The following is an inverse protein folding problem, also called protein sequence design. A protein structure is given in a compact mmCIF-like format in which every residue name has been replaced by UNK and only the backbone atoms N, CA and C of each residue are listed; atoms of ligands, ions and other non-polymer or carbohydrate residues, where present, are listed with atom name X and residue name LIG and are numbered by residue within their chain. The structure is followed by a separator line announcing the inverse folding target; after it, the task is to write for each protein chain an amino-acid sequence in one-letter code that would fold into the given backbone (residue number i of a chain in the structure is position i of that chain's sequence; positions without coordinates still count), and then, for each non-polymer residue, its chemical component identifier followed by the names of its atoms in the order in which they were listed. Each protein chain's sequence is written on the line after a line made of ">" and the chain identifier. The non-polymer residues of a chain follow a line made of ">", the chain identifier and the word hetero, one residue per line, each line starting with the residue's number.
data_IF_380192005056
#
_entry.id   IF_380192005056
#
_cell.length_a   1.000
_cell.length_b   1.000
_cell.length_c   1.000
_cell.angle_alpha   90.00
_cell.angle_beta   90.00
_cell.angle_gamma   90.00
#
_symmetry.space_group_name_H-M   'P 1'
#
loop_
_entity.id
_entity.type
_entity.pdbx_description
1 polymer ?
#
# COMPACT_ATOMS: atom_id res chain seq x y z
N UNK A 1 26.03 48.18 -29.53
CA UNK A 1 25.23 47.57 -28.52
C UNK A 1 24.56 46.05 -28.78
N UNK A 2 25.17 45.61 -30.30
CA UNK A 2 24.56 43.98 -30.33
C UNK A 2 25.45 43.16 -29.40
N UNK A 3 26.86 43.59 -29.68
CA UNK A 3 27.75 42.52 -29.11
C UNK A 3 27.88 42.20 -27.75
N UNK A 4 27.25 42.92 -26.88
CA UNK A 4 27.36 42.67 -25.03
C UNK A 4 26.17 41.76 -24.94
N UNK A 5 24.99 41.81 -25.52
CA UNK A 5 23.84 40.50 -25.07
C UNK A 5 24.46 39.41 -25.98
N UNK A 6 24.90 39.00 -26.30
CA UNK A 6 24.97 37.73 -26.85
C UNK A 6 26.61 37.04 -25.80
N UNK A 7 27.40 37.63 -25.55
CA UNK A 7 28.38 37.20 -24.07
C UNK A 7 27.45 36.70 -23.08
N UNK A 8 26.55 37.55 -22.85
CA UNK A 8 25.45 37.36 -21.64
C UNK A 8 24.64 36.11 -21.78
N UNK A 9 24.40 35.87 -22.85
CA UNK A 9 23.19 34.89 -22.82
C UNK A 9 24.56 33.66 -23.30
N UNK A 10 25.35 33.47 -23.48
CA UNK A 10 26.14 32.56 -23.78
C UNK A 10 27.07 32.26 -22.01
N UNK A 11 26.82 32.92 -21.18
CA UNK A 11 27.30 32.68 -20.04
C UNK A 11 26.69 32.06 -19.27
N UNK A 12 25.28 32.72 -19.33
CA UNK A 12 23.94 32.00 -18.88
C UNK A 12 23.88 29.93 -19.19
N UNK A 13 24.19 30.68 -20.77
CA UNK A 13 23.73 28.97 -20.58
C UNK A 13 25.28 27.88 -20.13
N UNK A 14 26.21 28.32 -19.83
CA UNK A 14 27.36 27.85 -19.84
C UNK A 14 27.53 27.24 -18.07
N UNK A 15 26.85 28.47 -17.20
CA UNK A 15 26.56 28.23 -15.94
C UNK A 15 25.47 26.82 -15.47
N UNK A 16 24.01 26.84 -16.72
CA UNK A 16 23.46 25.90 -16.21
C UNK A 16 24.04 24.65 -16.74
N UNK A 17 24.73 24.55 -17.88
CA UNK A 17 25.22 23.11 -17.91
C UNK A 17 26.19 22.58 -17.14
N UNK A 18 27.02 23.37 -16.17
CA UNK A 18 27.97 22.79 -15.38
C UNK A 18 27.42 22.71 -14.14
N UNK A 19 26.50 23.45 -13.37
CA UNK A 19 25.21 22.95 -12.93
C UNK A 19 24.80 21.63 -12.58
N UNK A 20 24.06 20.72 -13.65
CA UNK A 20 23.73 19.80 -13.84
C UNK A 20 24.86 18.56 -13.92
N UNK A 21 26.37 18.79 -13.74
CA UNK A 21 27.17 17.82 -13.76
C UNK A 21 27.87 17.62 -12.36
N UNK A 22 27.21 18.16 -11.84
CA UNK A 22 27.90 18.63 -10.21
C UNK A 22 27.39 17.60 -9.27
N UNK A 23 26.27 16.63 -9.50
CA UNK A 23 25.69 15.89 -8.56
C UNK A 23 25.42 14.49 -8.61
N UNK A 24 26.63 14.24 -9.71
CA UNK A 24 27.10 12.65 -9.73
C UNK A 24 28.11 12.61 -9.39
N UNK A 25 28.63 11.54 -8.09
CA UNK A 25 29.55 10.45 -7.82
C UNK A 25 30.98 11.58 -6.99
N UNK A 26 30.61 11.45 -5.63
CA UNK A 26 31.79 10.97 -4.60
C UNK A 26 31.14 10.59 -3.19
N UNK A 27 30.98 9.69 -2.38
CA UNK A 27 31.09 9.39 -0.86
C UNK A 27 30.84 7.61 -1.46
N UNK A 28 31.79 6.82 -1.68
CA UNK A 28 31.47 5.44 -1.09
C UNK A 28 33.12 6.00 -0.36
N UNK A 29 33.45 5.04 0.73
CA UNK A 29 34.19 4.85 1.59
C UNK A 29 33.80 5.27 3.09
N UNK A 30 33.93 4.61 4.34
CA UNK A 30 33.48 4.59 5.33
C UNK A 30 32.45 4.01 5.87
N UNK A 31 31.74 2.89 5.63
CA UNK A 31 31.10 2.16 6.86
C UNK A 31 31.49 0.70 6.44
N UNK A 32 32.86 0.14 6.34
CA UNK A 32 32.95 -1.67 6.13
C UNK A 32 33.52 -1.93 7.30
N UNK A 33 33.22 -2.14 8.68
CA UNK A 33 33.61 -2.44 9.57
C UNK A 33 33.15 -2.06 10.67
N UNK A 34 31.50 -2.76 11.29
CA UNK A 34 31.15 -2.94 12.43
C UNK A 34 29.67 -3.59 12.33
N UNK A 35 30.02 -5.15 11.90
CA UNK A 35 28.42 -6.00 12.31
C UNK A 35 29.28 -7.21 11.76
N UNK A 36 30.40 -7.49 12.52
CA UNK A 36 30.76 -9.03 12.51
C UNK A 36 31.35 -9.19 14.01
N UNK A 37 30.07 -8.97 15.37
CA UNK A 37 29.62 -10.02 16.16
C UNK A 37 28.43 -10.36 16.78
N UNK A 38 27.90 -11.24 17.16
CA UNK A 38 26.22 -11.45 17.57
C UNK A 38 25.57 -11.93 16.24
N UNK A 39 25.55 -12.82 15.25
CA UNK A 39 24.08 -13.31 15.07
C UNK A 39 24.41 -14.64 13.96
N UNK A 40 25.12 -15.52 14.35
CA UNK A 40 25.33 -16.66 13.81
C UNK A 40 24.39 -17.89 14.89
N UNK A 41 23.29 -17.98 14.04
CA UNK A 41 22.11 -19.59 14.30
C UNK A 41 20.38 -19.30 14.17
N UNK A 42 20.28 -18.21 12.88
CA UNK A 42 18.98 -18.24 12.61
C UNK A 42 18.70 -17.49 11.28
N UNK A 43 19.10 -17.88 9.88
CA UNK A 43 19.02 -17.53 8.81
C UNK A 43 18.26 -19.08 8.51
N UNK A 44 17.04 -19.49 8.60
CA UNK A 44 16.52 -20.61 8.18
C UNK A 44 16.27 -20.35 6.27
N UNK A 45 16.08 -21.74 5.68
CA UNK A 45 16.30 -22.04 4.06
C UNK A 45 15.52 -21.32 3.33
N UNK A 46 15.36 -20.52 3.36
CA UNK A 46 14.58 -19.45 2.41
C UNK A 46 14.94 -17.98 2.17
N UNK A 47 16.42 -18.30 1.23
CA UNK A 47 16.61 -17.63 0.36
C UNK A 47 15.95 -17.43 -0.90
N UNK A 48 15.76 -15.78 -0.62
CA UNK A 48 14.52 -15.47 -1.88
C UNK A 48 15.45 -15.61 -2.86
N UNK A 49 14.69 -16.19 -4.15
CA UNK A 49 15.87 -15.86 -5.49
C UNK A 49 15.46 -14.64 -5.71
N UNK A 50 16.69 -14.38 -6.57
CA UNK A 50 16.51 -12.60 -6.93
C UNK A 50 15.74 -12.77 -8.17
N UNK A 51 15.16 -11.88 -8.54
CA UNK A 51 14.94 -10.81 -9.43
C UNK A 51 14.88 -11.62 -10.61
N UNK A 52 14.03 -11.83 -10.98
CA UNK A 52 13.61 -11.92 -12.04
C UNK A 52 11.64 -12.36 -11.72
N UNK A 53 11.35 -10.75 -12.18
CA UNK A 53 9.95 -10.27 -11.98
C UNK A 53 8.80 -11.90 -11.31
N UNK A 54 8.72 -12.65 -9.76
CA UNK A 54 8.19 -13.35 -9.94
C UNK A 54 6.53 -13.59 -10.02
N UNK A 55 6.10 -14.15 -11.38
CA UNK A 55 5.27 -14.43 -12.00
C UNK A 55 4.23 -15.71 -11.71
N UNK A 56 3.33 -15.31 -10.62
CA UNK A 56 2.41 -16.72 -10.19
C UNK A 56 1.89 -17.00 -10.92
N UNK A 57 1.58 -18.00 -12.21
CA UNK A 57 0.77 -18.65 -12.52
C UNK A 57 -0.36 -20.02 -12.19
N UNK A 58 -1.44 -19.56 -12.38
CA UNK A 58 -2.40 -20.18 -11.41
C UNK A 58 -3.69 -20.48 -12.18
N UNK A 59 -4.13 -21.89 -12.69
CA UNK A 59 -4.21 -22.10 -13.41
C UNK A 59 -5.83 -23.18 -12.81
N UNK A 60 -7.09 -23.03 -12.78
CA UNK A 60 -8.33 -22.99 -12.15
C UNK A 60 -8.84 -23.80 -13.46
N UNK A 61 -9.48 -25.38 -13.45
CA UNK A 61 -10.45 -26.14 -13.95
C UNK A 61 -11.87 -26.02 -13.15
N UNK A 62 -12.73 -25.53 -13.94
CA UNK A 62 -13.87 -24.83 -13.89
C UNK A 62 -14.68 -26.06 -14.03
N UNK A 63 -15.65 -26.36 -13.28
CA UNK A 63 -16.78 -27.55 -13.85
C UNK A 63 -18.08 -26.65 -13.29
N UNK A 64 -19.37 -26.78 -14.32
CA UNK A 64 -20.58 -26.42 -13.95
C UNK A 64 -21.78 -27.50 -13.50
N UNK A 65 -23.01 -27.10 -13.40
CA UNK A 65 -24.30 -28.13 -12.87
C UNK A 65 -25.30 -27.44 -13.85
N UNK A 66 -25.54 -27.84 -15.17
CA UNK A 66 -26.63 -27.88 -16.23
C UNK A 66 -27.77 -28.00 -15.89
N UNK A 67 -27.93 -28.50 -14.72
CA UNK A 67 -29.51 -29.63 -14.22
C UNK A 67 -29.48 -29.85 -13.03
N UNK A 68 -31.01 -29.43 -12.37
CA UNK A 68 -30.89 -29.77 -11.00
C UNK A 68 -30.71 -31.28 -10.83
N UNK A 69 -29.55 -31.16 -10.08
CA UNK A 69 -28.84 -32.83 -9.43
C UNK A 69 -28.37 -33.45 -9.99
N UNK A 70 -27.92 -32.65 -11.21
CA UNK A 70 -27.03 -33.27 -12.33
C UNK A 70 -25.76 -33.22 -11.44
N UNK A 71 -24.65 -34.42 -11.95
CA UNK A 71 -23.24 -34.17 -12.07
C UNK A 71 -22.52 -32.77 -12.27
N UNK A 72 -21.58 -32.73 -12.01
CA UNK A 72 -20.57 -31.52 -12.08
C UNK A 72 -19.84 -32.20 -13.62
N UNK A 73 -20.11 -31.24 -14.88
CA UNK A 73 -19.34 -31.10 -15.92
C UNK A 73 -18.14 -30.12 -16.24
N UNK A 74 -16.79 -30.71 -16.97
CA UNK A 74 -16.26 -29.55 -17.52
C UNK A 74 -16.60 -28.76 -18.28
N UNK A 75 -16.24 -27.28 -17.67
CA UNK A 75 -16.75 -25.87 -18.14
C UNK A 75 -15.57 -24.96 -18.84
N UNK A 76 -14.78 -25.53 -18.66
CA UNK A 76 -13.36 -24.70 -19.18
C UNK A 76 -12.39 -24.26 -17.95
N UNK A 77 -11.19 -23.78 -18.01
CA UNK A 77 -10.03 -23.32 -17.71
C UNK A 77 -10.09 -21.85 -17.69
N UNK A 78 -9.43 -21.43 -15.83
CA UNK A 78 -9.46 -20.06 -15.97
C UNK A 78 -7.76 -20.01 -15.46
N UNK A 79 -7.01 -18.96 -16.32
CA UNK A 79 -5.80 -18.77 -16.43
C UNK A 79 -5.52 -17.50 -15.58
N UNK A 80 -4.92 -17.39 -14.04
CA UNK A 80 -4.68 -16.31 -13.27
C UNK A 80 -3.25 -16.18 -13.28
N UNK A 81 -3.03 -14.95 -13.89
CA UNK A 81 -1.80 -14.59 -13.58
C UNK A 81 -0.77 -13.08 -12.77
N UNK A 82 -0.98 -13.54 -11.90
CA UNK A 82 -0.11 -12.74 -10.52
C UNK A 82 1.35 -12.44 -10.72
N UNK A 83 1.31 -11.24 -11.40
CA UNK A 83 2.89 -10.64 -11.12
C UNK A 83 3.19 -9.58 -10.34
N UNK A 84 4.10 -9.50 -9.72
CA UNK A 84 4.67 -8.46 -8.68
C UNK A 84 5.12 -6.96 -9.21
N UNK A 85 4.84 -7.42 -10.25
CA UNK A 85 5.30 -5.63 -11.24
C UNK A 85 4.08 -5.26 -11.65
N UNK A 86 3.03 -5.77 -11.74
CA UNK A 86 1.65 -5.23 -12.14
C UNK A 86 0.59 -5.44 -10.91
N UNK A 87 -0.30 -4.17 -10.31
CA UNK A 87 -1.11 -4.72 -9.12
C UNK A 87 -1.95 -5.17 -9.53
N UNK A 88 -2.78 -5.07 -10.82
CA UNK A 88 -3.75 -5.95 -11.41
C UNK A 88 -3.46 -7.17 -12.05
N UNK A 89 -3.82 -8.14 -11.25
CA UNK A 89 -4.02 -9.51 -11.96
C UNK A 89 -4.29 -9.73 -13.41
N UNK A 90 -3.73 -10.52 -14.05
CA UNK A 90 -4.45 -10.99 -15.70
C UNK A 90 -5.07 -12.09 -15.12
N UNK A 91 -6.46 -11.87 -15.71
CA UNK A 91 -7.13 -12.68 -16.33
C UNK A 91 -7.86 -13.57 -17.22
N UNK A 92 -7.68 -14.85 -17.88
CA UNK A 92 -7.90 -15.35 -19.13
C UNK A 92 -8.89 -16.26 -19.32
N UNK A 93 -9.96 -16.71 -19.80
CA UNK A 93 -10.79 -18.11 -19.49
C UNK A 93 -10.26 -18.48 -21.40
N UNK A 94 -10.45 -20.52 -21.20
CA UNK A 94 -10.05 -20.85 -21.87
C UNK A 94 -10.44 -22.11 -21.87
N UNK A 95 -10.65 -23.05 -23.29
CA UNK A 95 -11.53 -24.10 -23.44
C UNK A 95 -13.07 -24.23 -23.08
N UNK A 96 -13.47 -23.24 -23.18
CA UNK A 96 -14.57 -22.83 -23.32
C UNK A 96 -15.77 -23.89 -23.61
N UNK A 97 -17.09 -24.27 -23.56
CA UNK A 97 -17.90 -24.91 -24.13
C UNK A 97 -18.43 -24.84 -25.38
N UNK A 98 -18.31 -25.20 -26.24
CA UNK A 98 -19.93 -24.89 -27.23
C UNK A 98 -20.94 -25.64 -26.88
N UNK A 99 -22.22 -24.75 -26.43
CA UNK A 99 -23.24 -24.94 -25.83
C UNK A 99 -24.13 -26.15 -27.19
N UNK A 100 -24.12 -27.42 -26.95
CA UNK A 100 -25.00 -28.10 -27.53
C UNK A 100 -26.44 -28.06 -27.22
N UNK A 101 -27.34 -28.44 -28.70
CA UNK A 101 -28.96 -27.89 -28.31
C UNK A 101 -29.60 -29.10 -26.91
N UNK A 102 -28.64 -29.92 -26.52
CA UNK A 102 -28.94 -30.86 -25.48
C UNK A 102 -28.81 -29.83 -24.07
N UNK A 103 -27.43 -29.37 -24.22
CA UNK A 103 -27.34 -28.66 -23.13
C UNK A 103 -28.14 -26.88 -23.09
N UNK A 104 -28.75 -26.42 -24.23
CA UNK A 104 -29.49 -25.38 -24.08
C UNK A 104 -30.89 -25.84 -23.47
N UNK A 105 -31.33 -27.27 -23.96
CA UNK A 105 -32.24 -27.42 -23.41
C UNK A 105 -32.49 -27.43 -21.93
N UNK A 106 -31.21 -28.08 -21.22
CA UNK A 106 -31.16 -28.30 -20.32
C UNK A 106 -31.18 -27.07 -19.28
N UNK A 107 -30.61 -25.91 -19.77
CA UNK A 107 -30.04 -24.42 -19.87
C UNK A 107 -31.38 -23.99 -19.73
N UNK A 108 -32.16 -24.15 -20.34
CA UNK A 108 -34.09 -23.67 -20.10
C UNK A 108 -34.76 -24.24 -19.25
N UNK A 109 -34.31 -25.82 -18.84
CA UNK A 109 -35.13 -26.28 -18.09
C UNK A 109 -34.70 -25.35 -16.29
N UNK A 110 -33.40 -25.15 -16.17
CA UNK A 110 -33.17 -24.26 -15.10
C UNK A 110 -33.48 -23.12 -15.40
N UNK A 111 -33.88 -22.62 -16.09
CA UNK A 111 -34.21 -21.23 -16.27
C UNK A 111 -36.19 -21.48 -16.23
N UNK A 112 -36.95 -22.18 -16.72
CA UNK A 112 -38.37 -22.38 -16.19
C UNK A 112 -38.40 -22.86 -15.06
N UNK A 113 -37.68 -23.33 -14.55
CA UNK A 113 -37.77 -23.99 -13.08
C UNK A 113 -37.42 -22.88 -11.90
N UNK A 114 -36.91 -22.08 -12.33
CA UNK A 114 -36.02 -20.61 -11.31
C UNK A 114 -35.03 -21.07 -10.64
N UNK A 115 -34.56 -22.15 -11.44
CA UNK A 115 -33.70 -22.39 -10.40
C UNK A 115 -31.98 -21.87 -11.19
N UNK A 116 -30.80 -22.51 -10.41
CA UNK A 116 -29.77 -21.77 -10.27
C UNK A 116 -28.71 -22.29 -11.47
N UNK A 117 -27.94 -21.64 -11.65
CA UNK A 117 -26.55 -22.86 -12.71
C UNK A 117 -25.65 -22.03 -11.53
N UNK A 118 -24.87 -22.78 -11.24
CA UNK A 118 -23.92 -23.72 -10.49
C UNK A 118 -22.34 -23.91 -11.03
N UNK A 119 -21.31 -23.46 -10.76
CA UNK A 119 -19.88 -23.23 -11.10
C UNK A 119 -19.13 -23.56 -9.86
N UNK A 120 -18.20 -24.42 -9.65
CA UNK A 120 -17.11 -24.76 -9.15
C UNK A 120 -16.14 -24.71 -9.51
N UNK A 121 -14.91 -24.93 -8.52
CA UNK A 121 -13.61 -24.99 -8.70
C UNK A 121 -12.82 -25.68 -7.49
N UNK A 122 -11.71 -26.24 -7.76
CA UNK A 122 -10.83 -26.59 -6.55
C UNK A 122 -10.19 -25.40 -5.93
N UNK A 123 -10.29 -25.73 -4.77
CA UNK A 123 -9.32 -25.16 -3.66
C UNK A 123 -8.19 -24.84 -3.81
N UNK A 124 -7.22 -25.75 -3.73
CA UNK A 124 -6.07 -26.16 -3.56
C UNK A 124 -5.80 -26.74 -5.36
N UNK A 125 -4.77 -25.85 -5.51
CA UNK A 125 -4.12 -26.70 -7.47
C UNK A 125 -3.34 -28.20 -7.04
N UNK A 126 -2.12 -27.79 -6.00
CA UNK A 126 -1.71 -29.01 -5.53
C UNK A 126 -1.66 -30.11 -4.86
N UNK A 127 -2.99 -30.06 -4.60
CA UNK A 127 -3.72 -31.36 -4.10
C UNK A 127 -5.29 -31.96 -4.80
N UNK A 128 -5.07 -33.32 -5.32
CA UNK A 128 -6.30 -33.23 -5.76
C UNK A 128 -7.62 -33.77 -5.50
N UNK A 129 -7.21 -34.04 -4.06
CA UNK A 129 -8.77 -34.01 -2.83
C UNK A 129 -9.19 -32.97 -2.42
N UNK A 130 -8.44 -31.62 -2.91
CA UNK A 130 -8.93 -30.53 -2.41
C UNK A 130 -10.50 -30.54 -2.47
N UNK A 131 -11.33 -29.42 -1.41
CA UNK A 131 -12.29 -29.12 -1.29
C UNK A 131 -12.59 -28.21 -2.70
N UNK A 132 -13.76 -28.49 -3.18
CA UNK A 132 -14.34 -27.36 -3.78
C UNK A 132 -14.88 -26.24 -3.34
N UNK A 133 -14.89 -25.00 -4.24
CA UNK A 133 -15.42 -23.72 -4.19
C UNK A 133 -16.69 -23.60 -4.85
N UNK A 134 -17.76 -23.25 -4.95
CA UNK A 134 -18.97 -22.77 -5.62
C UNK A 134 -19.79 -21.57 -5.33
N UNK A 135 -20.33 -21.69 -6.09
CA UNK A 135 -21.15 -20.01 -6.60
C UNK A 135 -22.51 -20.64 -7.23
N UNK A 136 -23.22 -19.73 -7.14
CA UNK A 136 -24.46 -20.25 -7.65
C UNK A 136 -25.68 -18.89 -8.09
N UNK A 137 -26.03 -18.90 -9.37
CA UNK A 137 -26.34 -17.63 -9.57
C UNK A 137 -27.95 -17.81 -10.60
N UNK A 138 -29.11 -17.07 -9.94
CA UNK A 138 -30.46 -17.11 -10.79
C UNK A 138 -30.31 -17.38 -12.32
N UNK A 139 -30.63 -18.39 -12.66
CA UNK A 139 -30.70 -18.53 -14.45
C UNK A 139 -31.24 -17.93 -15.05
N UNK A 140 -32.36 -16.56 -14.62
CA UNK A 140 -33.07 -15.59 -15.73
C UNK A 140 -31.83 -14.92 -15.53
N UNK A 141 -31.32 -14.29 -14.47
CA UNK A 141 -30.35 -12.94 -14.10
C UNK A 141 -29.05 -13.30 -15.67
N UNK A 142 -28.70 -14.66 -15.47
CA UNK A 142 -27.63 -14.60 -16.61
C UNK A 142 -28.61 -14.45 -17.64
N UNK A 143 -29.57 -15.57 -17.95
CA UNK A 143 -29.96 -14.80 -19.30
C UNK A 143 -30.52 -13.65 -19.63
N UNK A 144 -30.63 -12.66 -18.69
CA UNK A 144 -31.04 -11.41 -18.56
C UNK A 144 -30.07 -10.32 -19.20
N UNK A 145 -28.40 -10.72 -18.95
CA UNK A 145 -27.30 -10.86 -19.26
C UNK A 145 -26.30 -10.90 -20.54
N UNK A 146 -27.71 -11.79 -21.33
CA UNK A 146 -27.28 -12.76 -22.33
C UNK A 146 -25.77 -13.68 -22.73
N UNK A 147 -26.03 -14.70 -21.05
CA UNK A 147 -24.79 -15.28 -20.89
C UNK A 147 -23.31 -14.38 -20.89
N UNK A 148 -23.48 -12.98 -20.47
CA UNK A 148 -22.26 -12.54 -20.25
C UNK A 148 -21.64 -13.08 -19.05
N UNK A 149 -20.99 -13.39 -18.72
CA UNK A 149 -20.60 -13.58 -16.97
C UNK A 149 -19.57 -13.05 -16.23
N UNK A 150 -19.41 -12.38 -15.57
CA UNK A 150 -18.75 -12.22 -14.52
C UNK A 150 -18.36 -12.53 -13.19
N UNK A 151 -17.22 -13.00 -13.24
CA UNK A 151 -16.32 -13.39 -12.26
C UNK A 151 -15.60 -12.91 -11.06
N UNK A 152 -15.71 -12.86 -9.70
CA UNK A 152 -14.46 -12.50 -8.98
C UNK A 152 -14.13 -13.88 -7.88
N UNK A 153 -12.50 -13.78 -8.41
CA UNK A 153 -11.87 -14.68 -7.86
C UNK A 153 -11.27 -14.43 -6.24
N UNK A 154 -11.52 -15.09 -5.46
CA UNK A 154 -10.69 -14.62 -4.16
C UNK A 154 -9.65 -15.58 -4.05
N UNK A 155 -8.33 -15.06 -3.83
CA UNK A 155 -7.90 -15.59 -3.82
C UNK A 155 -7.10 -15.65 -2.59
N UNK A 156 -6.12 -16.36 -1.18
CA UNK A 156 -5.20 -15.67 -0.37
C UNK A 156 -3.97 -16.22 -0.84
N UNK A 157 -2.99 -15.45 0.08
CA UNK A 157 -1.43 -14.65 0.02
C UNK A 157 -1.00 -16.04 -0.54
N UNK A 158 -1.23 -17.53 -0.49
CA UNK A 158 -0.84 -18.67 -0.89
C UNK A 158 -1.05 -18.86 -2.23
N UNK A 159 -2.13 -18.34 -2.90
CA UNK A 159 -2.62 -18.48 -4.47
C UNK A 159 -3.74 -19.71 -4.47
N UNK A 160 -3.78 -19.85 -3.05
CA UNK A 160 -5.28 -20.64 -3.06
C UNK A 160 -6.52 -20.46 -3.29
N UNK A 161 -7.69 -21.07 -3.99
CA UNK A 161 -9.13 -20.10 -4.00
C UNK A 161 -9.47 -20.37 -3.11
N UNK A 162 -10.23 -19.11 -2.39
CA UNK A 162 -11.28 -19.43 -1.13
C UNK A 162 -12.33 -18.85 -1.77
N UNK A 163 -13.06 -17.92 -2.68
CA UNK A 163 -13.96 -17.68 -2.85
C UNK A 163 -13.96 -17.60 -4.45
N UNK A 164 -15.26 -18.26 -4.98
CA UNK A 164 -15.82 -17.25 -6.32
C UNK A 164 -17.37 -16.70 -6.11
N UNK A 165 -17.04 -15.65 -6.55
CA UNK A 165 -18.23 -14.64 -7.14
C UNK A 165 -18.93 -14.50 -8.12
N UNK A 166 -19.94 -14.67 -8.38
CA UNK A 166 -20.94 -14.54 -9.94
C UNK A 166 -21.55 -13.63 -9.85
N UNK A 167 -21.17 -12.43 -10.11
CA UNK A 167 -21.44 -11.05 -10.52
C UNK A 167 -22.48 -10.78 -11.29
N UNK A 168 -23.86 -10.40 -11.44
CA UNK A 168 -25.14 -9.85 -11.98
C UNK A 168 -25.57 -8.75 -11.47
N UNK A 169 -26.41 -7.98 -12.09
CA UNK A 169 -26.91 -7.04 -12.01
C UNK A 169 -28.18 -8.01 -11.01
N UNK A 170 -29.11 -7.48 -10.42
CA UNK A 170 -30.04 -7.81 -9.47
C UNK A 170 -30.95 -7.45 -10.76
N UNK A 171 -32.21 -8.45 -10.89
CA UNK A 171 -33.78 -8.40 -11.86
C UNK A 171 -34.44 -8.95 -10.97
N UNK A 172 -35.66 -7.90 -10.70
CA UNK A 172 -36.42 -8.29 -9.98
C UNK A 172 -37.13 -9.31 -10.76
N UNK A 173 -38.62 -10.32 -9.88
CA UNK A 173 -38.91 -11.39 -10.08
C UNK A 173 -39.70 -11.27 -11.47
N UNK A 174 -40.80 -9.70 -11.61
CA UNK A 174 -41.41 -9.58 -12.93
C UNK A 174 -40.31 -9.60 -13.88
N UNK A 175 -39.52 -8.93 -14.09
CA UNK A 175 -38.19 -9.03 -15.53
C UNK A 175 -38.03 -10.02 -15.56
N UNK A 176 -37.79 -10.90 -14.46
CA UNK A 176 -37.05 -12.40 -14.46
C UNK A 176 -37.94 -13.16 -15.04
N UNK A 177 -39.99 -13.13 -14.87
CA UNK A 177 -40.47 -13.72 -15.66
C UNK A 177 -40.30 -13.46 -17.05
N UNK A 178 -40.48 -12.09 -17.45
CA UNK A 178 -40.37 -11.65 -19.01
C UNK A 178 -38.95 -12.49 -19.58
N UNK A 179 -37.91 -12.69 -18.91
CA UNK A 179 -36.97 -13.41 -19.21
C UNK A 179 -37.15 -15.16 -19.35
N UNK A 180 -38.06 -15.76 -19.23
CA UNK A 180 -38.42 -16.97 -19.07
C UNK A 180 -38.41 -17.52 -20.18
N UNK A 181 -38.91 -17.12 -21.11
CA UNK A 181 -39.62 -17.18 -22.36
C UNK A 181 -38.25 -16.83 -23.42
N UNK A 182 -37.71 -16.52 -22.69
CA UNK A 182 -36.12 -15.84 -24.01
C UNK A 182 -35.54 -17.09 -24.50
N UNK A 183 -35.20 -17.07 -25.75
CA UNK A 183 -34.89 -18.15 -26.90
C UNK A 183 -33.30 -17.66 -26.53
N UNK A 184 -32.82 -19.26 -26.04
CA UNK A 184 -31.50 -19.42 -25.85
C UNK A 184 -30.73 -20.07 -27.15
N UNK A 185 -31.26 -19.47 -28.23
CA UNK A 185 -30.55 -19.93 -29.54
C UNK A 185 -29.31 -19.45 -30.03
N UNK A 186 -28.11 -19.76 -30.32
CA UNK A 186 -27.09 -19.20 -30.97
C UNK A 186 -26.34 -18.70 -30.03
N UNK A 187 -26.75 -18.39 -28.50
CA UNK A 187 -25.63 -17.81 -27.44
C UNK A 187 -25.18 -18.38 -26.84
N UNK A 188 -23.80 -18.16 -26.47
CA UNK A 188 -22.51 -18.82 -25.98
C UNK A 188 -22.10 -18.15 -24.31
N UNK A 189 -21.23 -18.66 -24.11
CA UNK A 189 -21.08 -18.09 -22.60
C UNK A 189 -19.95 -16.79 -22.83
N UNK A 190 -20.01 -15.83 -22.56
CA UNK A 190 -19.08 -14.58 -22.11
C UNK A 190 -18.69 -14.47 -21.05
N UNK A 191 -17.51 -15.39 -20.41
CA UNK A 191 -16.85 -14.96 -19.32
C UNK A 191 -15.45 -13.88 -19.73
N UNK A 192 -15.96 -13.14 -18.12
CA UNK A 192 -14.94 -12.07 -17.65
C UNK A 192 -14.58 -11.90 -16.62
N UNK A 193 -13.88 -11.63 -16.02
CA UNK A 193 -13.62 -11.57 -14.32
C UNK A 193 -12.44 -10.50 -13.80
N UNK A 194 -12.48 -10.57 -12.54
CA UNK A 194 -11.48 -9.64 -11.74
C UNK A 194 -10.62 -10.99 -10.50
N UNK A 195 -9.70 -10.72 -10.14
CA UNK A 195 -8.86 -11.30 -9.27
C UNK A 195 -8.65 -10.42 -7.74
N UNK A 196 -9.34 -10.90 -6.84
CA UNK A 196 -9.43 -10.44 -5.37
C UNK A 196 -8.12 -10.97 -4.59
N UNK A 197 -7.13 -10.54 -4.01
CA UNK A 197 -5.92 -10.94 -3.74
C UNK A 197 -6.14 -10.38 -1.78
N UNK A 198 -5.59 -11.46 -0.93
CA UNK A 198 -5.88 -11.21 0.38
C UNK A 198 -4.68 -9.85 0.63
N UNK A 199 -5.68 -9.14 1.29
CA UNK A 199 -4.60 -7.61 1.39
C UNK A 199 -4.10 -7.29 3.01
N UNK A 200 -2.91 -7.08 2.91
CA UNK A 200 -2.60 -6.59 4.75
C UNK A 200 -3.56 -5.19 5.00
N UNK A 201 -3.89 -5.53 6.08
CA UNK A 201 -5.33 -4.73 7.16
C UNK A 201 -4.14 -3.29 7.28
N UNK A 202 -4.72 -2.41 7.86
CA UNK A 202 -4.24 -1.60 8.73
C UNK A 202 -3.41 -2.05 9.88
N UNK A 203 -2.20 -1.50 10.11
CA UNK A 203 -1.72 -2.21 11.84
C UNK A 203 -1.96 -1.14 12.36
N UNK A 204 -1.82 -1.28 14.14
CA UNK A 204 -2.25 -0.02 15.00
C UNK A 204 -0.98 0.23 15.22
N UNK A 205 -0.72 1.75 14.89
CA UNK A 205 0.36 2.31 15.20
C UNK A 205 0.85 2.29 16.95
N UNK A 206 2.49 1.27 16.33
CA UNK A 206 3.35 0.80 17.83
C UNK A 206 3.68 2.00 18.36
N UNK A 207 3.83 3.02 17.80
CA UNK A 207 3.84 4.52 18.97
C UNK A 207 3.20 5.47 18.82
N UNK A 208 1.60 5.59 20.01
CA UNK A 208 0.98 6.10 20.28
C UNK A 208 1.63 7.55 21.01
N UNK A 209 1.80 8.53 19.63
CA UNK A 209 2.10 9.89 20.46
C UNK A 209 1.01 10.35 21.23
N UNK A 210 0.91 10.01 22.23
CA UNK A 210 -0.28 10.19 23.39
C UNK A 210 -0.30 11.71 23.26
N UNK A 211 -0.66 12.74 22.44
CA UNK A 211 -1.27 13.94 22.64
C UNK A 211 -1.80 13.96 23.97
N UNK A 212 -0.97 14.71 25.21
CA UNK A 212 -1.75 14.52 26.81
C UNK A 212 -2.83 15.48 26.53
N UNK A 213 -3.05 16.26 25.19
CA UNK A 213 -3.58 17.53 24.97
C UNK A 213 -4.91 17.05 25.24
N UNK A 214 -6.07 17.04 26.73
CA UNK A 214 -7.38 16.86 26.91
C UNK A 214 -7.54 15.20 26.48
N UNK A 215 -7.62 14.32 27.32
CA UNK A 215 -8.96 13.77 28.06
C UNK A 215 -10.10 14.35 27.59
N UNK A 216 -11.30 13.35 26.99
CA UNK A 216 -12.61 14.07 27.30
C UNK A 216 -13.28 14.65 28.38
N UNK A 217 -13.78 15.71 28.22
CA UNK A 217 -14.46 15.89 29.92
C UNK A 217 -15.41 14.73 30.10
N UNK A 218 -15.12 14.52 31.24
CA UNK A 218 -15.62 13.44 31.79
C UNK A 218 -14.84 12.19 32.34
N UNK A 219 -13.53 11.92 32.14
CA UNK A 219 -12.91 11.27 32.26
C UNK A 219 -11.41 11.38 32.59
N UNK A 220 -10.84 10.92 34.20
CA UNK A 220 -10.01 11.32 34.83
C UNK A 220 -8.95 10.92 34.31
N UNK A 221 -7.65 10.80 33.78
CA UNK A 221 -6.42 10.52 33.05
C UNK A 221 -6.16 9.72 34.23
N UNK A 222 -5.75 7.88 33.79
CA UNK A 222 -4.90 7.45 34.60
C UNK A 222 -4.03 7.41 34.49
N UNK A 223 -3.55 7.43 36.15
CA UNK A 223 -2.04 8.01 36.79
C UNK A 223 -1.13 6.52 35.44
N UNK A 224 -0.17 7.13 34.99
CA UNK A 224 0.92 5.81 34.67
C UNK A 224 1.50 5.69 36.04
N UNK A 225 2.01 4.29 36.17
CA UNK A 225 2.34 3.27 37.05
C UNK A 225 3.88 3.72 37.17
N UNK A 226 4.43 4.34 36.36
CA UNK A 226 5.85 5.02 36.54
C UNK A 226 6.10 6.27 36.77
N UNK A 227 6.51 6.46 38.68
CA UNK A 227 6.72 7.66 39.18
C UNK A 227 7.30 8.55 39.48
N UNK A 228 7.44 8.85 37.95
CA UNK A 228 8.49 10.07 37.36
C UNK A 228 7.48 11.34 36.99
N UNK A 229 7.69 11.53 37.32
CA UNK A 229 6.72 13.59 37.31
C UNK A 229 7.40 14.20 37.79
N UNK A 230 9.00 13.93 36.87
CA UNK A 230 9.59 15.32 37.06
C UNK A 230 8.24 16.26 36.42
N UNK A 231 8.31 17.63 37.24
CA UNK A 231 7.58 18.32 36.83
C UNK A 231 8.86 19.08 35.46
N UNK A 232 7.74 19.08 34.39
CA UNK A 232 8.07 19.68 33.44
C UNK A 232 8.54 21.35 33.69
N UNK A 233 9.51 21.29 33.66
CA UNK A 233 10.40 22.97 33.79
C UNK A 233 9.53 23.85 32.55
N UNK A 234 8.15 24.35 33.13
CA UNK A 234 7.63 25.42 32.42
C UNK A 234 8.61 26.00 31.26
N UNK A 235 8.79 26.06 30.20
CA UNK A 235 9.31 26.85 29.83
C UNK A 235 9.02 28.67 29.46
N UNK A 236 9.14 29.27 30.42
CA UNK A 236 8.55 30.56 30.87
C UNK A 236 9.13 31.31 29.81
N UNK A 237 8.08 32.41 28.54
CA UNK A 237 8.98 32.68 28.06
C UNK A 237 9.63 34.00 28.12
N UNK A 238 11.33 34.18 27.29
CA UNK A 238 12.09 35.21 27.58
C UNK A 238 11.96 35.87 28.16
N UNK A 239 10.80 36.83 27.75
CA UNK A 239 9.88 38.64 28.57
C UNK A 239 9.90 37.78 30.10
N UNK A 240 9.15 36.73 30.40
CA UNK A 240 8.60 36.65 31.69
C UNK A 240 9.91 36.66 32.68
N UNK A 241 11.33 35.83 32.34
CA UNK A 241 12.19 35.87 32.76
C UNK A 241 13.20 36.81 33.34
N UNK A 242 13.21 37.69 31.84
CA UNK A 242 14.23 39.03 31.49
C UNK A 242 13.50 40.10 31.37
N UNK A 243 12.53 40.35 31.82
CA UNK A 243 11.82 41.80 32.07
C UNK A 243 11.63 42.74 32.67
N UNK A 244 12.56 42.24 33.87
CA UNK A 244 13.51 43.61 34.69
C UNK A 244 14.73 43.83 34.54
N UNK A 245 15.53 42.79 33.09
CA UNK A 245 16.72 43.55 32.77
C UNK A 245 16.44 44.38 31.15
N UNK A 246 15.05 43.87 30.08
CA UNK A 246 14.99 44.92 29.29
C UNK A 246 14.42 46.14 30.06
N UNK A 247 13.31 46.44 30.99
CA UNK A 247 12.87 47.36 31.13
C UNK A 247 13.81 48.86 31.71
N UNK A 248 15.13 48.41 32.51
CA UNK A 248 16.48 49.62 32.87
C UNK A 248 16.76 50.18 31.22
N UNK A 249 17.38 49.21 30.27
CA UNK A 249 17.80 49.39 29.36
C UNK A 249 16.79 49.74 28.60
N UNK A 250 15.71 50.26 28.14
CA UNK A 250 14.87 50.51 27.62
C UNK A 250 14.63 52.02 28.19
N UNK A 251 14.60 52.12 29.30
CA UNK A 251 14.40 53.62 30.26
C UNK A 251 16.10 54.17 30.00
N UNK A 252 16.91 53.89 30.09
CA UNK A 252 18.26 54.23 29.72
C UNK A 252 18.26 55.08 28.34
N UNK A 253 17.95 54.19 27.27
CA UNK A 253 17.86 54.60 25.90
C UNK A 253 16.85 55.63 25.65
N UNK A 254 15.69 55.86 26.61
CA UNK A 254 14.59 56.83 26.10
C UNK A 254 14.92 58.13 27.09
N UNK A 255 15.78 58.32 28.34
CA UNK A 255 15.47 59.16 29.14
C UNK A 255 17.56 59.73 28.81
N UNK A 256 18.13 58.84 29.27
CA UNK A 256 19.80 59.01 29.12
C UNK A 256 20.82 59.41 27.64
N UNK A 257 19.80 59.53 27.02
CA UNK A 257 20.46 61.02 26.27
C UNK A 257 21.05 62.03 26.26
N UNK A 258 22.21 61.85 26.99
CA UNK A 258 22.91 62.99 27.64
C UNK A 258 23.70 63.27 28.33
N UNK A 259 25.34 62.88 27.40
CA UNK A 259 26.39 63.42 27.92
C UNK A 259 27.78 62.29 28.02
N UNK A 260 28.98 62.73 26.90
CA UNK A 260 30.21 62.96 27.04
C UNK A 260 30.93 61.29 27.14
N UNK A 261 31.30 61.43 26.05
CA UNK A 261 33.21 60.92 25.78
C UNK A 261 34.19 59.80 26.51
N UNK A 262 34.86 58.89 25.74
CA UNK A 262 35.35 57.93 25.61
C UNK A 262 36.77 57.93 26.46
N UNK A 263 37.36 57.37 27.15
CA UNK A 263 38.97 57.66 27.79
C UNK A 263 39.50 56.05 27.94
N UNK A 264 40.54 56.05 27.38
CA UNK A 264 41.05 54.65 26.95
C UNK A 264 42.02 54.61 28.15
N UNK A 265 43.21 53.30 28.38
CA UNK A 265 43.76 52.91 28.48
C UNK A 265 44.42 51.96 28.83
N UNK A 266 45.00 51.25 27.97
CA UNK A 266 47.07 51.36 27.54
C UNK A 266 47.16 50.42 28.63
N UNK A 267 48.16 49.42 28.36
CA UNK A 267 49.08 48.75 29.16
C UNK A 267 48.67 47.38 29.68
N UNK A 268 49.91 46.45 29.31
CA UNK A 268 50.46 45.80 28.84
C UNK A 268 51.13 44.83 29.56
N UNK A 269 51.57 43.67 28.58
CA UNK A 269 52.12 43.07 29.82
C UNK A 269 53.70 43.34 29.81
N UNK A 270 53.77 41.85 30.87
CA UNK A 270 55.17 41.42 30.48
C UNK A 270 55.33 39.80 31.12
N UNK A 271 55.88 38.69 30.59
CA UNK A 271 56.51 37.75 29.99
C UNK A 271 57.30 37.75 31.28
N UNK A 272 57.15 36.24 32.33
CA UNK A 272 57.64 34.83 31.78
C UNK A 272 58.01 34.10 32.82
N UNK A 273 58.76 33.10 32.89
CA UNK A 273 58.30 31.38 32.42
C UNK A 273 58.26 30.61 33.69
N UNK A 274 57.45 29.44 33.71
CA UNK A 274 58.42 28.02 34.85
C UNK A 274 58.16 26.52 33.69
N UNK A 275 59.59 26.38 33.87
CA UNK A 275 59.64 24.39 33.34
C UNK A 275 58.47 23.91 34.59
N UNK A 276 58.07 22.84 34.11
CA UNK A 276 58.73 22.01 33.46
C UNK A 276 58.57 20.23 33.90
N UNK A 277 58.29 19.10 33.03
CA UNK A 277 59.13 17.81 33.99
C UNK A 277 58.25 16.82 33.98
N UNK A 278 57.73 16.32 32.76
CA UNK A 278 57.55 14.88 32.44
C UNK A 278 58.47 13.82 32.61
N UNK A 279 58.26 13.01 33.45
CA UNK A 279 59.00 11.39 33.92
C UNK A 279 58.01 10.31 34.53
N UNK A 280 58.18 9.42 33.52
CA UNK A 280 57.79 8.02 34.04
C UNK A 280 56.46 7.72 35.03
#
# INVERSE_FOLDING_TARGET
>A
MILFRAWTLLLMAVITLFMKRACAHTREVEEAELKEEFSDDFDDATAIPSLGGVEQHLKFELEHQMAIDAPFTPRGVVDIVISASSPKPKISFSDLPILSDNDVEKLKMLLHSGSHYTVRAKADLSDPNSRYVMTSVPMCMLVAMRLREDFAFHLSDSGKLVAIEYLTPYVDAVTCAEHQTSSLKDVRFGPFGSVLKAQIGPSPPKNIVVKRDRAPQGVEPVKSEDGNDEAEEESQSFLRKYWYIVLPIVVMSLFGGGGAEPAGAAGGAPATPTAGGRRQ
#
